data_IF_464172333967
#
_entry.id   IF_464172333967
#
_cell.length_a   1.000
_cell.length_b   1.000
_cell.length_c   1.000
_cell.angle_alpha   90.00
_cell.angle_beta   90.00
_cell.angle_gamma   90.00
#
_symmetry.space_group_name_H-M   'P 1'
#
loop_
_entity.id
_entity.type
_entity.pdbx_description
1 polymer ?
#
# COMPACT_ATOMS: atom_id res chain seq x y z
N UNK A 1 -19.05 -3.97 -9.58
CA UNK A 1 -18.02 -4.34 -8.29
C UNK A 1 -17.52 -2.83 -8.74
N UNK A 2 -16.77 -1.92 -8.13
CA UNK A 2 -15.57 -1.34 -8.00
C UNK A 2 -14.66 -1.89 -8.40
N UNK A 3 -13.51 -1.60 -9.36
CA UNK A 3 -12.64 -2.18 -9.26
C UNK A 3 -11.56 -1.15 -9.31
N UNK A 4 -10.52 -1.36 -7.97
CA UNK A 4 -9.68 -1.38 -7.35
C UNK A 4 -8.44 -1.53 -8.04
N UNK A 5 -7.65 -0.18 -8.49
CA UNK A 5 -6.43 -0.87 -9.57
C UNK A 5 -4.93 -0.30 -8.30
N UNK A 6 -4.16 -1.09 -8.91
CA UNK A 6 -2.89 -0.71 -7.70
C UNK A 6 -2.24 0.24 -8.58
N UNK A 7 -1.89 1.42 -8.54
CA UNK A 7 -0.90 1.93 -9.61
C UNK A 7 0.33 1.45 -9.78
N UNK A 8 1.17 1.37 -11.11
CA UNK A 8 2.71 0.85 -10.96
C UNK A 8 3.45 0.95 -10.56
N UNK A 9 3.78 2.73 -9.47
CA UNK A 9 4.12 2.66 -8.58
C UNK A 9 4.02 2.07 -7.20
N UNK A 10 2.89 2.04 -7.04
CA UNK A 10 2.46 1.21 -5.58
C UNK A 10 2.49 -0.27 -5.94
N UNK A 11 2.90 -0.92 -6.86
CA UNK A 11 3.51 -2.03 -7.09
C UNK A 11 5.32 -2.46 -7.03
N UNK A 12 5.29 -1.38 -7.31
CA UNK A 12 6.72 -1.40 -6.89
C UNK A 12 7.12 -0.76 -5.91
N UNK A 13 6.33 0.07 -4.98
CA UNK A 13 6.52 -0.16 -3.49
C UNK A 13 6.73 -1.09 -2.65
N UNK A 14 5.33 -2.15 -3.11
CA UNK A 14 5.13 -3.08 -2.59
C UNK A 14 6.56 -4.45 -2.95
N UNK A 15 7.00 -4.25 -4.31
CA UNK A 15 7.82 -4.86 -4.18
C UNK A 15 8.99 -4.55 -3.26
N UNK A 16 9.71 -3.58 -3.41
CA UNK A 16 10.91 -3.17 -2.39
C UNK A 16 10.36 -3.69 -1.24
N UNK A 17 9.26 -3.81 -0.61
CA UNK A 17 8.74 -3.91 0.72
C UNK A 17 9.13 -5.70 0.91
N UNK A 18 8.77 -6.49 -0.22
CA UNK A 18 8.65 -7.80 -0.12
C UNK A 18 10.40 -7.84 -0.45
N UNK A 19 10.96 -7.70 -0.96
CA UNK A 19 12.30 -7.74 -0.88
C UNK A 19 13.22 -7.85 0.26
N UNK A 20 12.63 -6.91 0.87
CA UNK A 20 13.23 -6.19 2.21
C UNK A 20 13.10 -7.31 3.15
N UNK A 21 11.89 -7.22 3.20
CA UNK A 21 11.04 -9.03 3.92
C UNK A 21 11.85 -9.87 3.79
N UNK A 22 12.18 -10.51 2.29
CA UNK A 22 12.89 -12.03 1.71
C UNK A 22 14.09 -11.76 2.61
N UNK A 23 15.38 -10.87 2.24
CA UNK A 23 16.35 -10.75 2.43
C UNK A 23 16.39 -10.84 4.15
N UNK A 24 15.34 -10.36 5.27
CA UNK A 24 15.43 -10.42 6.82
C UNK A 24 14.96 -11.46 7.31
N UNK A 25 13.03 -11.81 6.98
CA UNK A 25 12.61 -12.46 7.98
C UNK A 25 11.29 -12.86 6.73
N UNK A 26 10.99 -14.19 6.50
CA UNK A 26 9.84 -14.32 4.94
C UNK A 26 8.61 -14.49 6.53
N UNK A 27 8.53 -14.77 7.23
CA UNK A 27 7.37 -14.80 8.15
C UNK A 27 6.69 -13.49 8.64
N UNK A 28 7.88 -12.15 8.83
CA UNK A 28 7.24 -11.10 8.91
C UNK A 28 6.88 -10.60 7.77
N UNK A 29 7.30 -10.87 6.64
CA UNK A 29 6.66 -10.80 5.03
C UNK A 29 5.26 -11.74 4.60
N UNK A 30 5.29 -12.53 4.85
CA UNK A 30 4.20 -13.65 5.31
C UNK A 30 3.05 -12.66 5.62
N UNK A 31 3.31 -12.38 7.09
CA UNK A 31 2.37 -11.98 7.95
C UNK A 31 2.00 -10.21 7.33
N UNK A 32 3.26 -9.69 6.91
CA UNK A 32 2.66 -8.09 6.23
C UNK A 32 1.40 -8.64 5.42
N UNK A 33 2.14 -9.35 3.83
CA UNK A 33 1.05 -9.63 3.19
C UNK A 33 -0.14 -9.96 3.14
N UNK A 34 -0.98 -10.85 3.99
CA UNK A 34 -1.21 -11.11 4.65
C UNK A 34 -2.90 -9.49 5.33
N UNK A 35 -1.70 -9.17 6.22
CA UNK A 35 -2.49 -8.17 6.67
C UNK A 35 -3.24 -7.19 5.57
N UNK A 36 -1.59 -6.75 4.56
CA UNK A 36 -2.34 -5.80 3.50
C UNK A 36 -3.31 -6.20 3.18
N UNK A 37 -3.44 -7.32 2.67
CA UNK A 37 -4.45 -8.28 1.97
C UNK A 37 -6.04 -7.79 2.40
N UNK A 38 -5.47 -8.11 3.95
CA UNK A 38 -6.94 -7.74 4.69
C UNK A 38 -7.33 -6.43 4.62
N UNK A 39 -6.49 -5.36 4.37
CA UNK A 39 -6.53 -4.21 4.65
C UNK A 39 -7.44 -3.75 3.42
N UNK A 40 -7.02 -4.15 1.97
CA UNK A 40 -7.41 -3.33 0.66
C UNK A 40 -8.52 -4.20 0.77
N UNK A 41 -9.13 -5.31 1.15
CA UNK A 41 -10.58 -5.97 1.38
C UNK A 41 -11.22 -5.13 1.51
N UNK A 42 -11.05 -4.81 3.20
CA UNK A 42 -11.82 -3.62 4.10
C UNK A 42 -11.83 -2.48 3.29
N UNK A 43 -11.13 -1.83 2.88
CA UNK A 43 -11.08 -0.63 1.91
C UNK A 43 -12.63 -0.87 0.32
N UNK A 44 -12.37 -2.00 0.17
CA UNK A 44 -13.35 -2.81 -1.35
C UNK A 44 -14.88 -2.70 -0.59
N UNK A 45 -14.56 -3.01 0.84
CA UNK A 45 -16.05 -2.91 1.01
C UNK A 45 -16.55 -1.75 2.13
N UNK A 46 -15.85 -1.20 2.14
CA UNK A 46 -15.71 0.20 3.06
C UNK A 46 -14.98 1.38 2.13
N UNK A 47 -15.37 1.86 1.01
CA UNK A 47 -14.73 2.97 0.67
C UNK A 47 -14.59 4.08 1.10
N UNK A 48 -15.53 4.22 2.16
CA UNK A 48 -15.31 5.99 2.57
C UNK A 48 -14.96 5.46 4.55
N UNK A 49 -14.33 4.25 4.16
CA UNK A 49 -13.52 4.14 5.61
C UNK A 49 -12.46 4.95 5.57
N UNK A 50 -11.67 5.25 4.47
CA UNK A 50 -10.74 5.99 4.10
C UNK A 50 -10.11 7.42 4.74
N UNK A 51 -9.45 7.74 5.54
CA UNK A 51 -9.44 9.12 6.02
C UNK A 51 -8.91 9.86 4.61
N UNK A 52 -10.02 11.03 4.46
CA UNK A 52 -9.58 11.63 3.34
C UNK A 52 -8.32 12.61 3.54
N UNK A 53 -6.96 12.67 2.97
CA UNK A 53 -5.97 12.91 3.52
C UNK A 53 -6.25 14.44 2.41
N UNK A 54 -6.93 15.05 2.18
CA UNK A 54 -6.78 15.92 1.15
C UNK A 54 -5.70 17.45 1.34
N UNK A 55 -4.84 16.95 2.39
CA UNK A 55 -3.55 17.67 3.00
C UNK A 55 -2.31 16.99 2.52
N UNK A 56 -2.18 16.35 1.81
CA UNK A 56 -0.83 15.42 0.69
C UNK A 56 -0.70 16.08 -0.31
N UNK A 57 -1.53 17.01 -1.08
CA UNK A 57 -1.59 17.44 -2.54
C UNK A 57 -1.44 18.68 -2.30
N UNK A 58 -0.16 19.22 -1.56
CA UNK A 58 1.03 20.59 -2.20
C UNK A 58 1.81 20.51 -1.72
N UNK A 59 2.92 19.84 -2.65
CA UNK A 59 4.72 20.46 -2.60
C UNK A 59 4.99 19.50 -2.13
N UNK A 60 5.36 18.32 -3.04
CA UNK A 60 6.57 17.52 -3.04
C UNK A 60 7.49 17.84 -4.24
N UNK A 61 8.05 18.92 -4.67
CA UNK A 61 9.28 19.90 -4.74
C UNK A 61 10.40 19.14 -3.58
N UNK A 62 11.35 18.02 -4.31
CA UNK A 62 12.43 18.50 -3.62
C UNK A 62 13.82 18.90 -4.15
N UNK A 63 14.05 20.70 -4.03
CA UNK A 63 14.49 20.82 -4.82
C UNK A 63 16.14 20.64 -4.37
N UNK A 64 17.18 19.84 -4.78
CA UNK A 64 18.23 20.10 -5.07
C UNK A 64 18.87 20.52 -6.04
#
# INVERSE_FOLDING_TARGET
>A
MKQHIISPEANQDLEEIIDYFTSRNIDAGERFIDEFNKKCRKLANFPNMGRSYAKFSSGCTSNN
#
